data_IF_251424237081
#
_entry.id   IF_251424237081
#
_cell.length_a   1.000
_cell.length_b   1.000
_cell.length_c   1.000
_cell.angle_alpha   90.00
_cell.angle_beta   90.00
_cell.angle_gamma   90.00
#
_symmetry.space_group_name_H-M   'P 1'
#
loop_
_entity.id
_entity.type
_entity.pdbx_description
1 polymer ?
#
# COMPACT_ATOMS: atom_id res chain seq x y z
N UNK A 1 -24.04 17.35 3.69
CA UNK A 1 -22.35 16.88 3.73
C UNK A 1 -22.60 16.32 5.62
N UNK A 2 -22.00 15.33 5.48
CA UNK A 2 -22.13 14.70 7.22
C UNK A 2 -20.40 14.94 7.56
N UNK A 3 -19.92 15.80 8.44
CA UNK A 3 -19.39 16.31 9.38
C UNK A 3 -17.87 15.12 9.68
N UNK A 4 -16.85 15.07 8.99
CA UNK A 4 -16.20 14.32 9.90
C UNK A 4 -15.71 14.68 11.06
N UNK A 5 -15.85 13.53 11.90
CA UNK A 5 -15.48 13.58 12.96
C UNK A 5 -13.88 13.87 13.44
N UNK A 6 -13.74 14.89 14.70
CA UNK A 6 -12.25 15.24 14.50
C UNK A 6 -11.58 14.44 15.05
N UNK A 7 -11.47 13.34 15.99
CA UNK A 7 -11.20 12.25 15.57
C UNK A 7 -10.10 11.12 14.42
N UNK A 8 -10.95 11.44 13.60
CA UNK A 8 -10.34 10.90 12.25
C UNK A 8 -8.97 11.78 11.48
N UNK A 9 -9.47 12.96 11.90
CA UNK A 9 -8.38 13.77 11.47
C UNK A 9 -6.89 13.78 12.46
N UNK A 10 -7.43 13.70 13.48
CA UNK A 10 -5.93 13.23 14.59
C UNK A 10 -5.68 12.30 14.43
N UNK A 11 -6.49 10.91 14.20
CA UNK A 11 -6.08 9.55 13.84
C UNK A 11 -4.48 9.73 13.01
N UNK A 12 -5.54 10.24 11.42
CA UNK A 12 -4.69 10.29 10.28
C UNK A 12 -2.85 10.92 10.61
N UNK A 13 -2.88 12.31 11.60
CA UNK A 13 -2.16 13.05 11.92
C UNK A 13 -1.09 12.64 12.54
N UNK A 14 -1.46 11.86 13.77
CA UNK A 14 -0.70 11.58 14.73
C UNK A 14 -0.08 10.09 14.23
N UNK A 15 -0.36 8.93 13.57
CA UNK A 15 -0.43 7.83 12.40
C UNK A 15 0.81 8.55 11.39
N UNK A 16 0.38 9.48 11.09
CA UNK A 16 1.47 10.20 9.56
C UNK A 16 2.32 10.80 10.14
N UNK A 17 2.44 11.21 11.74
CA UNK A 17 3.50 11.45 12.71
C UNK A 17 4.69 10.68 12.78
N UNK A 18 4.05 9.30 13.38
CA UNK A 18 4.61 8.14 13.98
C UNK A 18 5.51 7.70 13.56
N UNK A 19 4.80 6.93 11.35
CA UNK A 19 5.22 7.05 10.61
C UNK A 19 6.38 7.31 10.05
N UNK A 20 6.60 8.48 9.82
CA UNK A 20 7.25 9.61 9.43
C UNK A 20 8.67 9.42 10.57
N UNK A 21 8.57 9.30 11.73
CA UNK A 21 9.63 9.30 13.11
C UNK A 21 10.45 7.85 12.53
N UNK A 22 9.44 7.10 12.87
CA UNK A 22 10.03 5.42 12.38
C UNK A 22 10.66 5.57 10.91
N UNK A 23 10.37 6.12 9.69
CA UNK A 23 11.10 6.38 8.38
C UNK A 23 12.57 7.12 9.13
N UNK A 24 12.19 8.07 10.06
CA UNK A 24 13.01 9.30 9.95
C UNK A 24 14.44 8.85 11.31
N UNK A 25 14.08 7.87 11.95
CA UNK A 25 15.09 7.63 13.07
C UNK A 25 15.83 5.91 12.55
N UNK A 26 15.22 5.35 12.36
CA UNK A 26 15.71 4.17 12.02
C UNK A 26 16.67 4.41 10.36
N UNK A 27 18.13 3.81 10.14
CA UNK A 27 19.09 4.27 9.33
C UNK A 27 18.38 3.00 8.00
N UNK A 28 18.44 3.69 6.90
CA UNK A 28 18.52 3.31 5.64
C UNK A 28 19.37 1.86 5.77
N UNK A 29 18.48 0.63 5.55
CA UNK A 29 19.33 -0.45 6.13
C UNK A 29 20.26 -1.11 4.61
N UNK A 30 21.07 -2.14 5.03
CA UNK A 30 22.42 -2.55 4.37
C UNK A 30 22.57 -2.79 2.71
N UNK A 31 21.20 -3.23 2.30
CA UNK A 31 20.88 -3.03 1.05
C UNK A 31 20.69 -1.94 0.16
N UNK A 32 20.51 -1.32 0.78
CA UNK A 32 19.86 0.48 0.23
C UNK A 32 21.22 1.08 0.64
N UNK A 33 22.26 0.85 1.15
CA UNK A 33 23.29 2.01 1.67
C UNK A 33 24.40 1.46 0.21
N UNK A 34 24.81 2.77 -0.53
CA UNK A 34 24.99 3.00 -2.10
C UNK A 34 24.78 2.57 -2.56
N UNK A 35 23.12 2.30 -2.66
CA UNK A 35 22.47 1.54 -4.03
C UNK A 35 22.75 3.00 -4.89
N UNK A 36 23.46 2.87 -6.48
CA UNK A 36 23.32 3.70 -7.22
C UNK A 36 22.18 3.80 -8.09
N UNK A 37 22.22 4.75 -9.07
CA UNK A 37 20.85 4.38 -10.13
C UNK A 37 21.71 3.77 -11.09
N UNK A 38 20.69 2.37 -11.35
CA UNK A 38 21.13 1.48 -12.08
C UNK A 38 20.64 1.60 -13.76
N UNK A 39 19.13 2.55 -14.07
CA UNK A 39 18.51 2.85 -14.47
C UNK A 39 17.80 1.42 -15.58
N UNK A 40 17.57 1.38 -17.01
CA UNK A 40 17.06 -0.07 -17.29
C UNK A 40 18.12 -1.21 -17.31
N UNK A 41 19.51 -1.03 -17.38
CA UNK A 41 20.33 -1.77 -17.03
C UNK A 41 20.01 -2.64 -16.25
N UNK A 42 20.40 -2.29 -15.03
CA UNK A 42 20.42 -2.17 -13.54
C UNK A 42 19.32 -2.92 -13.20
N UNK A 43 17.72 -2.33 -13.79
CA UNK A 43 16.44 -3.31 -13.87
C UNK A 43 16.77 -4.91 -14.79
N UNK A 44 17.25 -4.52 -15.42
CA UNK A 44 17.00 -5.97 -17.02
C UNK A 44 17.95 -7.11 -15.84
N UNK A 45 19.53 -6.70 -15.43
CA UNK A 45 20.55 -7.61 -14.66
C UNK A 45 20.08 -7.84 -13.67
N UNK A 46 19.57 -6.99 -12.48
CA UNK A 46 18.43 -7.72 -11.59
C UNK A 46 17.31 -8.83 -11.87
N UNK A 47 16.81 -8.72 -12.49
CA UNK A 47 15.52 -9.64 -13.36
C UNK A 47 16.34 -11.09 -13.64
N UNK A 48 17.96 -11.24 -14.32
CA UNK A 48 18.54 -12.05 -14.55
C UNK A 48 18.79 -12.37 -13.57
N UNK A 49 19.60 -12.18 -13.11
CA UNK A 49 20.60 -12.52 -11.87
C UNK A 49 19.67 -12.52 -10.22
N UNK A 50 19.02 -12.31 -9.81
CA UNK A 50 18.62 -12.42 -8.46
C UNK A 50 16.79 -12.41 -8.48
N UNK A 51 16.08 -11.60 -8.89
CA UNK A 51 14.39 -11.16 -8.82
C UNK A 51 14.29 -11.01 -10.00
N UNK A 52 12.85 -11.18 -10.26
CA UNK A 52 12.00 -10.21 -11.18
C UNK A 52 10.57 -9.53 -10.33
N UNK A 53 10.68 -9.41 -8.90
CA UNK A 53 10.36 -8.74 -7.90
C UNK A 53 10.12 -7.33 -8.71
N UNK A 54 8.88 -6.37 -8.79
CA UNK A 54 8.90 -5.47 -9.36
C UNK A 54 9.10 -4.20 -8.31
N UNK A 55 9.32 -4.90 -7.14
CA UNK A 55 9.39 -3.42 -6.25
C UNK A 55 11.12 -3.62 -5.91
N UNK A 56 11.80 -4.63 -6.35
CA UNK A 56 13.23 -4.87 -6.41
C UNK A 56 13.65 -4.45 -7.90
N UNK A 57 13.50 -4.23 -8.66
CA UNK A 57 13.09 -4.01 -10.42
C UNK A 57 13.12 -2.24 -10.34
N UNK A 58 12.40 -1.93 -9.42
CA UNK A 58 12.37 -0.31 -9.36
C UNK A 58 13.29 0.16 -8.62
N UNK A 59 13.46 -0.56 -7.18
CA UNK A 59 14.74 -0.43 -6.36
C UNK A 59 15.79 0.12 -7.27
N UNK A 60 16.07 -1.30 -7.84
CA UNK A 60 17.43 -0.93 -8.60
C UNK A 60 17.83 -0.20 -9.74
N UNK A 61 16.72 -0.09 -10.54
CA UNK A 61 16.44 1.08 -11.79
C UNK A 61 16.58 2.76 -11.11
N UNK A 62 15.78 2.84 -10.01
CA UNK A 62 15.69 4.20 -9.62
C UNK A 62 15.48 4.54 -8.25
N UNK A 63 14.95 3.74 -7.21
CA UNK A 63 14.58 4.25 -5.84
C UNK A 63 15.91 3.97 -5.09
N UNK A 64 16.79 3.09 -5.31
CA UNK A 64 17.75 2.84 -4.81
C UNK A 64 19.20 4.20 -4.41
N UNK A 65 19.21 5.30 -5.30
CA UNK A 65 19.68 6.04 -5.09
C UNK A 65 19.13 7.41 -4.25
N UNK A 66 17.67 7.35 -4.39
CA UNK A 66 16.17 7.79 -3.51
C UNK A 66 16.25 7.02 -2.05
N UNK A 67 16.34 6.30 -1.78
CA UNK A 67 16.40 5.47 -0.90
C UNK A 67 16.55 6.35 0.82
N UNK A 68 18.01 6.73 0.47
CA UNK A 68 18.24 7.58 2.00
C UNK A 68 17.94 9.14 1.95
N UNK A 69 17.25 9.38 0.60
CA UNK A 69 16.84 10.60 0.94
C UNK A 69 15.37 10.89 1.26
N UNK A 70 15.22 12.60 2.34
CA UNK A 70 13.90 12.58 2.72
C UNK A 70 12.74 12.29 2.02
N UNK A 71 12.78 12.77 0.06
CA UNK A 71 11.63 12.24 -0.68
C UNK A 71 11.13 10.74 -0.22
N UNK A 72 12.09 9.86 -0.17
CA UNK A 72 11.44 8.79 -0.29
C UNK A 72 10.86 8.60 0.95
N UNK A 73 11.55 8.95 2.13
CA UNK A 73 11.02 8.88 3.92
C UNK A 73 9.49 9.72 3.35
N UNK A 74 9.23 11.03 3.00
CA UNK A 74 7.97 11.52 2.65
C UNK A 74 6.65 10.31 1.49
N UNK A 75 7.46 9.90 0.97
CA UNK A 75 6.55 9.01 0.30
C UNK A 75 6.09 7.91 0.59
N UNK A 76 7.21 7.39 1.04
CA UNK A 76 6.84 5.83 2.16
C UNK A 76 6.01 6.26 2.90
N UNK A 77 5.87 7.31 3.55
CA UNK A 77 4.78 7.69 4.74
C UNK A 77 3.59 8.45 4.06
N UNK A 78 3.34 8.80 3.24
CA UNK A 78 2.01 8.68 2.50
C UNK A 78 1.93 7.52 1.88
N UNK A 79 2.16 6.62 2.08
CA UNK A 79 2.22 5.44 0.98
C UNK A 79 1.48 4.75 2.01
N UNK A 80 2.02 4.49 3.37
CA UNK A 80 1.54 3.78 4.87
C UNK A 80 0.41 4.40 4.92
N UNK A 81 -0.23 5.57 4.87
CA UNK A 81 -1.16 6.33 5.43
C UNK A 81 -2.03 6.04 4.11
N UNK A 82 -2.17 5.83 3.27
CA UNK A 82 -3.26 5.80 2.03
C UNK A 82 -3.35 4.08 2.02
N UNK A 83 -2.73 3.17 2.29
CA UNK A 83 -2.42 2.09 2.83
C UNK A 83 -3.80 1.71 3.92
N UNK A 84 -3.61 2.69 4.91
CA UNK A 84 -4.46 2.22 6.34
C UNK A 84 -5.71 2.60 5.48
N UNK A 85 -5.94 3.86 4.92
CA UNK A 85 -7.23 4.51 4.28
C UNK A 85 -7.74 3.64 3.32
N UNK A 86 -7.21 3.14 2.43
CA UNK A 86 -7.66 2.00 1.59
C UNK A 86 -8.23 0.68 1.97
N UNK A 87 -6.97 0.60 3.12
CA UNK A 87 -7.92 -1.05 4.20
C UNK A 87 -9.57 -0.66 4.75
N UNK A 88 -9.08 0.74 4.96
CA UNK A 88 -10.25 0.42 5.81
C UNK A 88 -11.36 0.87 4.87
N UNK A 89 -11.65 1.38 3.58
CA UNK A 89 -12.72 1.42 2.26
C UNK A 89 -12.57 0.00 1.89
N UNK A 90 -11.79 -0.75 2.02
CA UNK A 90 -12.00 -2.14 1.91
C UNK A 90 -12.98 -3.14 2.22
N UNK A 91 -12.93 -2.44 3.84
CA UNK A 91 -13.54 -3.08 4.80
C UNK A 91 -14.74 -3.03 5.06
N UNK A 92 -15.43 -1.14 5.09
CA UNK A 92 -16.06 -0.63 5.23
C UNK A 92 -17.13 0.07 4.18
N UNK A 93 -16.94 -0.41 3.01
CA UNK A 93 -17.37 0.55 1.80
C UNK A 93 -17.07 2.07 1.59
N UNK A 94 -16.55 2.60 2.65
CA UNK A 94 -16.86 3.92 3.02
C UNK A 94 -15.62 4.44 3.91
N UNK A 95 -15.68 5.92 3.66
CA UNK A 95 -14.41 7.05 4.25
C UNK A 95 -14.95 6.94 6.06
N UNK A 96 -14.07 6.89 6.33
CA UNK A 96 -13.85 6.97 8.29
C UNK A 96 -14.63 8.58 8.33
N UNK A 97 -15.38 8.22 9.31
CA UNK A 97 -16.42 9.61 9.44
C UNK A 97 -16.60 9.55 11.19
N UNK A 98 -16.57 8.60 12.00
CA UNK A 98 -16.66 8.09 13.27
C UNK A 98 -16.04 8.40 14.45
N UNK A 99 -16.14 8.54 15.52
CA UNK A 99 -14.85 8.52 16.47
C UNK A 99 -14.70 7.07 16.77
N UNK A 100 -15.72 6.05 16.21
CA UNK A 100 -15.40 4.38 16.55
C UNK A 100 -14.41 4.18 15.58
N UNK A 101 -14.57 4.77 14.09
CA UNK A 101 -13.85 4.56 13.05
C UNK A 101 -12.07 4.87 13.48
N UNK A 102 -11.91 5.99 14.39
CA UNK A 102 -10.83 6.37 14.61
C UNK A 102 -10.32 4.79 15.35
N UNK A 103 -11.03 4.76 16.46
CA UNK A 103 -10.68 3.53 17.49
C UNK A 103 -9.61 2.21 16.63
N UNK A 104 -11.16 1.96 15.36
CA UNK A 104 -11.14 0.58 14.53
C UNK A 104 -9.59 0.67 14.11
N UNK A 105 -9.46 1.95 13.35
CA UNK A 105 -8.22 2.79 12.48
C UNK A 105 -6.82 2.65 13.61
N UNK A 106 -7.01 2.78 14.41
CA UNK A 106 -5.47 2.63 15.86
C UNK A 106 -5.95 1.46 16.57
N UNK A 107 -6.41 0.41 16.55
CA UNK A 107 -6.54 -1.16 16.64
C UNK A 107 -5.73 -1.17 15.25
N UNK A 108 -6.15 -1.13 14.04
CA UNK A 108 -5.58 -1.76 13.49
C UNK A 108 -4.13 -1.59 12.67
N UNK A 109 -3.70 -0.20 13.36
CA UNK A 109 -2.58 -0.43 13.22
C UNK A 109 -1.71 -0.75 14.51
N UNK A 110 -1.81 -0.87 15.72
CA UNK A 110 -1.96 -1.84 16.57
C UNK A 110 -1.57 -3.25 16.13
N UNK A 111 -2.33 -3.75 15.86
CA UNK A 111 -2.24 -4.84 15.30
C UNK A 111 -1.34 -5.34 14.10
N UNK A 112 -1.04 -4.34 13.44
CA UNK A 112 0.32 -4.64 12.34
C UNK A 112 1.23 -4.14 13.15
N UNK A 113 1.36 -3.62 14.10
CA UNK A 113 2.74 -3.17 15.07
C UNK A 113 3.02 -4.19 15.70
N UNK A 114 1.95 -4.96 16.24
CA UNK A 114 2.49 -6.06 16.84
C UNK A 114 3.26 -7.44 16.10
N UNK A 115 3.13 -7.36 14.60
CA UNK A 115 3.96 -7.82 13.83
C UNK A 115 5.22 -7.97 13.64
N UNK A 116 6.18 -8.03 14.48
CA UNK A 116 7.53 -7.45 14.06
C UNK A 116 8.04 -7.54 12.52
N UNK A 117 7.78 -8.46 11.61
CA UNK A 117 7.77 -8.18 10.22
C UNK A 117 7.22 -6.62 9.22
N UNK A 118 6.10 -6.06 10.08
CA UNK A 118 5.89 -4.34 9.81
C UNK A 118 7.08 -3.46 10.07
N UNK A 119 7.77 -3.74 10.37
CA UNK A 119 8.90 -2.65 11.06
C UNK A 119 10.24 -2.72 9.87
N UNK A 120 10.75 -4.42 9.64
CA UNK A 120 11.53 -4.26 8.19
C UNK A 120 10.82 -4.03 6.99
N UNK A 121 9.61 -4.30 6.84
CA UNK A 121 8.40 -4.19 5.63
C UNK A 121 8.90 -2.46 5.48
N UNK A 122 8.60 -1.80 6.28
CA UNK A 122 8.50 -0.34 6.30
C UNK A 122 10.07 0.36 6.41
N UNK A 123 10.79 -0.06 7.06
CA UNK A 123 12.16 0.88 6.80
C UNK A 123 13.04 0.35 5.71
N UNK A 124 12.70 -0.64 5.62
CA UNK A 124 13.83 -1.10 4.14
C UNK A 124 13.27 -0.59 2.68
N UNK A 125 13.68 -0.36 2.17
CA UNK A 125 13.23 0.31 1.09
C UNK A 125 12.91 -0.95 0.17
N UNK A 126 13.75 -1.66 -0.05
CA UNK A 126 12.58 -2.67 -0.92
C UNK A 126 12.17 -3.93 -0.22
N UNK A 127 11.92 -4.05 0.65
CA UNK A 127 10.93 -4.34 1.39
C UNK A 127 9.33 -3.19 1.30
N UNK A 128 9.36 -1.81 1.73
CA UNK A 128 8.37 -1.19 1.20
C UNK A 128 8.05 -1.06 0.13
N UNK A 129 8.71 -0.93 -1.15
CA UNK A 129 8.50 -1.06 -2.52
C UNK A 129 8.03 -2.54 -3.08
N UNK A 130 8.15 -3.45 -2.47
CA UNK A 130 8.07 -5.05 -2.60
C UNK A 130 6.50 -5.08 -2.10
N UNK A 131 6.16 -5.10 -1.00
CA UNK A 131 5.08 -4.90 -0.18
C UNK A 131 4.33 -4.40 0.45
N UNK A 132 4.65 -2.91 1.07
CA UNK A 132 3.84 -1.81 1.56
C UNK A 132 3.12 -1.09 0.25
N UNK A 133 4.00 -0.60 -0.56
CA UNK A 133 3.35 -0.16 -2.16
C UNK A 133 2.25 -1.17 -3.04
N UNK A 134 3.12 -1.98 -3.14
CA UNK A 134 2.51 -3.52 -3.80
C UNK A 134 1.15 -3.51 -2.87
N UNK A 135 0.85 -4.21 -1.73
CA UNK A 135 -0.46 -3.87 -1.20
C UNK A 135 -1.62 -2.86 -1.40
N UNK A 136 -0.44 -1.83 -1.41
CA UNK A 136 -0.99 0.13 -1.19
C UNK A 136 -2.49 0.10 -2.57
N UNK A 137 -1.27 -0.75 -3.81
CA UNK A 137 -1.82 -0.38 -5.35
C UNK A 137 -3.17 -2.00 -5.53
N UNK A 138 -3.03 -2.86 -4.67
CA UNK A 138 -3.68 -3.75 -5.17
C UNK A 138 -5.10 -3.56 -3.86
N UNK A 139 -4.94 -3.13 -2.97
CA UNK A 139 -6.44 -2.63 -2.38
C UNK A 139 -6.94 -1.42 -3.32
N UNK A 140 -5.97 -0.16 -3.83
CA UNK A 140 -6.63 0.92 -4.74
C UNK A 140 -7.04 0.22 -5.95
N UNK A 141 -6.80 -0.69 -6.37
CA UNK A 141 -7.57 -1.74 -7.73
C UNK A 141 -9.12 -2.28 -7.25
N UNK A 142 -8.60 -2.75 -5.91
CA UNK A 142 -10.12 -3.14 -5.50
C UNK A 142 -11.28 -2.29 -4.72
N UNK A 143 -11.34 -1.11 -4.86
CA UNK A 143 -11.85 -0.06 -4.14
C UNK A 143 -12.91 -0.13 -5.01
N UNK A 144 -12.71 0.40 -6.38
CA UNK A 144 -14.01 0.41 -7.47
C UNK A 144 -14.87 -0.94 -7.26
N UNK A 145 -14.42 -2.11 -7.17
CA UNK A 145 -15.10 -3.48 -7.28
C UNK A 145 -16.12 -3.72 -6.18
N UNK A 146 -15.35 -3.07 -4.92
CA UNK A 146 -15.88 -3.12 -3.30
C UNK A 146 -16.89 -2.41 -3.17
N UNK A 147 -16.59 -1.16 -3.83
CA UNK A 147 -17.81 -0.25 -3.70
C UNK A 147 -19.29 -0.43 -4.71
N UNK A 148 -18.52 -0.82 -5.75
CA UNK A 148 -19.71 -1.54 -7.21
C UNK A 148 -20.47 -2.68 -6.45
N UNK A 149 -20.15 -4.12 -5.92
CA UNK A 149 -20.70 -4.75 -4.68
C UNK A 149 -21.77 -4.52 -3.86
N UNK A 150 -20.77 -3.03 -2.82
CA UNK A 150 -21.93 -2.46 -1.65
C UNK A 150 -23.04 -1.89 -2.34
N UNK A 151 -23.15 -1.47 -3.36
CA UNK A 151 -23.84 -0.57 -3.82
C UNK A 151 -25.19 -1.71 -4.35
N UNK A 152 -25.06 -2.62 -5.20
CA UNK A 152 -25.62 -3.69 -5.67
C UNK A 152 -26.23 -4.55 -4.72
N UNK A 153 -25.99 -4.94 -3.45
CA UNK A 153 -26.32 -5.86 -2.56
C UNK A 153 -27.39 -4.57 -1.54
N UNK A 154 -26.46 -3.12 -1.57
CA UNK A 154 -27.68 -2.48 -0.56
C UNK A 154 -28.56 -1.94 -1.72
N UNK A 155 -28.70 -1.18 -2.71
CA UNK A 155 -29.65 -0.74 -3.20
C UNK A 155 -30.56 -1.45 -4.26
N UNK A 156 -29.98 -2.64 -5.09
CA UNK A 156 -30.41 -3.34 -6.14
C UNK A 156 -29.99 -2.65 -7.54
N UNK A 157 -29.43 -1.31 -7.26
CA UNK A 157 -28.62 -0.63 -8.73
C UNK A 157 -27.82 -1.04 -9.28
N UNK A 158 -28.04 -1.43 -10.37
CA UNK A 158 -26.28 -1.93 -10.87
C UNK A 158 -26.40 -0.12 -11.48
N UNK A 159 -24.75 0.61 -10.42
CA UNK A 159 -24.15 1.45 -10.79
C UNK A 159 -23.32 1.11 -12.13
N UNK A 160 -23.24 1.80 -13.03
CA UNK A 160 -22.46 1.69 -14.13
C UNK A 160 -20.97 0.92 -13.74
N UNK A 161 -20.37 -0.37 -14.69
CA UNK A 161 -19.58 -1.01 -14.79
C UNK A 161 -18.27 0.31 -14.21
N UNK A 162 -17.32 0.00 -13.40
CA UNK A 162 -16.13 0.44 -13.80
C UNK A 162 -15.50 0.41 -14.98
N UNK A 163 -14.87 1.40 -15.74
CA UNK A 163 -14.27 1.68 -16.66
C UNK A 163 -13.36 0.18 -17.06
N UNK A 164 -13.39 -0.27 -17.90
CA UNK A 164 -12.78 -1.65 -17.91
C UNK A 164 -11.47 -1.03 -18.42
N UNK A 165 -11.19 0.22 -19.21
CA UNK A 165 -10.28 1.08 -19.12
C UNK A 165 -9.12 1.67 -18.05
N UNK A 166 -9.74 1.85 -17.02
CA UNK A 166 -9.12 2.26 -15.97
C UNK A 166 -9.05 1.19 -15.39
N UNK A 167 -9.06 -0.07 -15.28
CA UNK A 167 -8.70 -1.27 -14.77
C UNK A 167 -7.09 -2.19 -15.34
N UNK A 168 -7.62 -1.95 -16.52
CA UNK A 168 -6.59 -2.69 -17.25
C UNK A 168 -5.14 -1.88 -16.96
N UNK A 169 -4.41 -0.93 -16.86
CA UNK A 169 -3.65 -0.17 -16.35
C UNK A 169 -3.09 -0.73 -14.58
N UNK A 170 -4.54 -1.27 -13.75
CA UNK A 170 -4.09 -1.73 -12.27
C UNK A 170 -3.92 -3.34 -12.49
N UNK A 171 -4.63 -4.25 -13.27
CA UNK A 171 -4.44 -5.40 -13.68
C UNK A 171 -2.99 -5.58 -13.69
N UNK A 172 -2.28 -5.07 -14.66
CA UNK A 172 -1.08 -5.29 -15.46
C UNK A 172 -0.52 -4.97 -14.19
N UNK A 173 -0.26 -3.63 -13.44
CA UNK A 173 0.46 -3.65 -12.08
C UNK A 173 0.02 -4.65 -11.47
N UNK A 174 -1.44 -5.24 -11.13
CA UNK A 174 -1.32 -6.06 -9.98
C UNK A 174 -0.45 -7.45 -10.41
N UNK A 175 -0.58 -7.88 -11.60
CA UNK A 175 0.14 -8.92 -12.27
C UNK A 175 1.87 -9.22 -12.09
N UNK A 176 2.05 -7.92 -12.35
CA UNK A 176 3.64 -7.70 -12.12
C UNK A 176 3.96 -7.57 -10.82
N UNK A 177 3.14 -7.07 -9.79
CA UNK A 177 3.29 -7.34 -8.41
C UNK A 177 2.48 -8.96 -7.61
N UNK A 178 2.38 -9.36 -8.53
CA UNK A 178 2.04 -11.32 -8.33
C UNK A 178 3.15 -11.73 -8.57
N UNK A 179 3.83 -11.36 -9.41
CA UNK A 179 5.22 -12.59 -9.30
C UNK A 179 5.82 -12.38 -8.57
N UNK A 180 5.68 -11.81 -7.00
CA UNK A 180 6.49 -11.59 -6.03
C UNK A 180 5.95 -12.20 -4.37
N UNK A 181 4.26 -13.03 -4.73
CA UNK A 181 3.75 -13.06 -3.32
C UNK A 181 3.08 -14.21 -3.39
N UNK A 182 3.12 -15.53 -3.12
CA UNK A 182 1.96 -16.79 -2.64
C UNK A 182 1.07 -16.47 -2.39
N UNK A 183 0.58 -15.28 -2.30
CA UNK A 183 -0.85 -14.43 -1.62
C UNK A 183 -1.90 -14.64 -2.43
N UNK A 184 -2.67 -15.54 -3.32
CA UNK A 184 -4.02 -16.38 -4.02
C UNK A 184 -4.88 -16.07 -2.60
N UNK A 185 -4.87 -16.48 -1.88
CA UNK A 185 -5.69 -16.66 -0.95
C UNK A 185 -6.23 -15.48 -0.46
N UNK A 186 -5.49 -14.28 -0.60
CA UNK A 186 -5.94 -12.99 -0.08
C UNK A 186 -6.91 -12.28 -0.90
N UNK A 187 -6.78 -12.04 -2.44
CA UNK A 187 -7.51 -11.94 -3.48
C UNK A 187 -8.74 -12.60 -3.75
N UNK A 188 -8.28 -14.16 -3.67
CA UNK A 188 -9.67 -15.06 -3.44
C UNK A 188 -10.32 -14.95 -2.55
N UNK A 189 -9.64 -14.67 -1.19
CA UNK A 189 -10.74 -14.56 -0.24
C UNK A 189 -11.57 -13.14 -0.35
N UNK A 190 -11.19 -12.52 -0.94
CA UNK A 190 -12.11 -11.09 -1.08
C UNK A 190 -12.94 -11.18 -1.76
N UNK A 191 -12.29 -11.85 -3.11
CA UNK A 191 -13.43 -12.12 -3.66
C UNK A 191 -14.62 -13.25 -3.46
N UNK A 192 -14.20 -14.48 -2.47
CA UNK A 192 -15.23 -15.20 -1.52
C UNK A 192 -15.95 -14.64 -0.71
N UNK A 193 -15.60 -13.16 -0.43
CA UNK A 193 -16.58 -12.61 0.97
C UNK A 193 -17.08 -11.29 0.65
N UNK A 194 -17.56 -11.48 -1.06
CA UNK A 194 -18.13 -10.79 -1.93
C UNK A 194 -18.95 -11.64 -2.32
#
# INVERSE_FOLDING_TARGET
MTNIHKSVWITFILFSVFLFSVNYVFPTQSDDLGAGFGGLDGAISMYMSWNGRFGELLRTAFIGALAPTLFFKIANTLVGVVFLLAWFVILYARLPRSFNDSVVLALSVLCILLFGAFGSIFVWAAGALNYLWAYTLVLLVCIPYRLFWHNYFIYNTTPPPPQILILIPFFIISFLLECQIRSQALLLSLFIFV
#
